data_IF_378705987588
#
_entry.id   IF_378705987588
#
_cell.length_a   1.000
_cell.length_b   1.000
_cell.length_c   1.000
_cell.angle_alpha   90.00
_cell.angle_beta   90.00
_cell.angle_gamma   90.00
#
_symmetry.space_group_name_H-M   'P 1'
#
loop_
_entity.id
_entity.type
_entity.pdbx_description
1 polymer ?
#
# COMPACT_ATOMS: atom_id res chain seq x y z
N UNK A 1 0.30 -12.87 -9.26
CA UNK A 1 0.25 -12.11 -8.56
C UNK A 1 -0.52 -12.76 -7.69
N UNK A 2 -0.16 -13.23 -6.31
CA UNK A 2 -0.88 -13.33 -5.52
C UNK A 2 -2.00 -12.28 -4.62
N UNK A 3 -2.87 -12.20 -3.95
CA UNK A 3 -3.57 -11.19 -3.42
C UNK A 3 -3.06 -10.84 -1.92
N UNK A 4 -2.95 -9.26 -1.31
CA UNK A 4 -2.73 -9.31 -0.22
C UNK A 4 -2.94 -9.99 0.69
N UNK A 5 -4.05 -10.77 0.96
CA UNK A 5 -4.73 -11.22 1.68
C UNK A 5 -4.05 -13.02 1.97
N UNK A 6 -3.31 -13.16 0.77
CA UNK A 6 -2.82 -14.85 0.84
C UNK A 6 -1.93 -14.56 2.25
N UNK A 7 -1.55 -15.71 2.75
CA UNK A 7 -0.65 -16.04 3.77
C UNK A 7 0.76 -15.69 3.28
N UNK A 8 1.08 -15.05 4.51
CA UNK A 8 2.44 -13.73 4.17
C UNK A 8 3.57 -14.46 5.31
N UNK A 9 4.56 -14.22 4.37
CA UNK A 9 5.93 -14.37 4.80
C UNK A 9 6.49 -13.51 5.61
N UNK A 10 6.03 -11.98 5.39
CA UNK A 10 5.80 -10.47 6.48
C UNK A 10 6.26 -9.87 5.60
N UNK A 11 5.72 -8.19 6.12
CA UNK A 11 5.98 -6.93 5.65
C UNK A 11 7.11 -6.16 5.63
N UNK A 12 7.59 -5.33 4.76
CA UNK A 12 8.95 -4.52 4.96
C UNK A 12 8.08 -3.19 5.14
N UNK A 13 8.92 -2.54 6.03
CA UNK A 13 8.76 -1.26 6.15
C UNK A 13 10.15 -0.20 5.63
N UNK A 14 10.19 0.61 5.52
CA UNK A 14 11.06 1.62 5.76
C UNK A 14 11.09 2.74 6.25
N UNK A 15 12.09 3.30 7.19
CA UNK A 15 12.28 3.67 8.55
C UNK A 15 12.28 5.61 8.00
N UNK A 16 11.40 6.01 9.01
CA UNK A 16 12.03 7.31 8.91
C UNK A 16 13.21 7.92 9.87
N UNK A 17 13.59 9.14 9.32
CA UNK A 17 14.74 9.56 9.43
C UNK A 17 14.91 10.79 9.43
N UNK A 18 15.91 12.01 10.11
CA UNK A 18 16.28 12.76 9.83
C UNK A 18 16.61 13.91 8.52
N UNK A 19 16.84 12.93 7.58
CA UNK A 19 17.16 13.22 6.30
C UNK A 19 15.82 13.22 5.04
N UNK A 20 14.96 13.06 5.84
CA UNK A 20 13.76 12.92 5.03
C UNK A 20 12.62 13.88 5.71
N UNK A 21 11.85 14.11 5.02
CA UNK A 21 10.96 15.51 5.19
C UNK A 21 9.99 15.25 6.10
N UNK A 22 9.99 14.14 6.95
CA UNK A 22 9.64 13.80 8.50
C UNK A 22 10.47 14.11 9.12
N UNK A 23 11.70 15.50 9.34
CA UNK A 23 12.37 15.60 10.34
C UNK A 23 11.00 16.79 11.54
N UNK A 24 10.41 17.35 10.62
CA UNK A 24 9.51 18.12 11.97
C UNK A 24 8.72 17.14 12.79
N UNK A 25 8.46 16.50 12.33
CA UNK A 25 6.99 15.86 13.31
C UNK A 25 7.96 14.19 13.50
N UNK A 26 9.68 14.13 13.40
CA UNK A 26 9.95 12.82 13.09
C UNK A 26 9.43 12.08 14.56
N UNK A 27 9.10 12.36 15.93
CA UNK A 27 8.55 12.05 16.95
C UNK A 27 7.24 11.02 16.65
N UNK A 28 6.50 11.75 15.91
CA UNK A 28 4.76 11.58 16.08
C UNK A 28 4.97 10.21 14.79
N UNK A 29 5.78 10.47 13.64
CA UNK A 29 5.50 9.63 12.87
C UNK A 29 6.70 8.16 13.28
N UNK A 30 7.43 8.36 13.98
CA UNK A 30 8.11 6.82 14.45
C UNK A 30 7.38 6.39 15.35
N UNK A 31 6.64 7.10 16.40
CA UNK A 31 5.59 6.31 16.96
C UNK A 31 4.41 5.83 16.32
N UNK A 32 4.16 6.22 15.31
CA UNK A 32 3.31 5.86 14.23
C UNK A 32 3.73 3.88 13.73
N UNK A 33 5.22 4.41 12.92
CA UNK A 33 5.72 3.37 12.96
C UNK A 33 6.32 2.21 13.91
N UNK A 34 6.15 2.87 15.20
CA UNK A 34 6.56 1.11 16.27
C UNK A 34 5.23 0.62 16.67
N UNK A 35 3.76 1.58 16.31
CA UNK A 35 2.66 0.39 16.47
C UNK A 35 2.27 0.02 15.78
N UNK A 36 2.97 0.07 13.91
CA UNK A 36 2.81 -0.97 12.89
C UNK A 36 3.66 -1.72 13.14
N UNK A 37 4.86 -1.60 13.51
CA UNK A 37 5.73 -2.71 13.60
C UNK A 37 5.53 -4.18 14.92
N UNK A 38 4.72 -3.36 15.37
CA UNK A 38 4.40 -4.42 16.75
C UNK A 38 3.03 -5.35 16.08
N UNK A 39 1.91 -4.60 15.94
CA UNK A 39 0.90 -5.29 15.16
C UNK A 39 1.49 -6.07 14.01
N UNK A 40 2.51 -5.98 13.31
CA UNK A 40 3.27 -7.00 11.61
C UNK A 40 3.70 -8.03 12.85
N UNK A 41 4.81 -7.45 13.90
CA UNK A 41 5.70 -8.63 14.50
C UNK A 41 5.31 -9.39 15.36
N UNK A 42 3.77 -9.21 15.55
CA UNK A 42 3.05 -9.95 16.85
C UNK A 42 2.76 -11.64 15.66
N UNK A 43 2.55 -11.38 14.59
CA UNK A 43 2.41 -12.49 13.28
C UNK A 43 3.22 -13.17 12.04
N UNK A 44 4.23 -12.07 11.99
CA UNK A 44 5.20 -12.51 10.83
C UNK A 44 5.97 -11.54 10.54
N UNK A 45 7.05 -11.69 9.76
CA UNK A 45 8.63 -11.32 9.45
C UNK A 45 8.14 -9.53 9.12
N UNK A 46 9.27 -8.84 10.51
CA UNK A 46 9.04 -7.57 9.91
C UNK A 46 10.41 -7.09 9.10
N UNK A 47 10.51 -6.85 7.86
CA UNK A 47 11.72 -6.35 7.21
C UNK A 47 11.58 -4.70 7.62
N UNK A 48 13.16 -4.66 8.03
CA UNK A 48 13.14 -2.89 8.27
C UNK A 48 14.46 -2.46 7.33
N UNK A 49 14.09 -1.58 6.65
CA UNK A 49 14.98 -0.86 5.90
C UNK A 49 15.15 0.90 6.66
N UNK A 50 16.62 1.01 6.62
CA UNK A 50 16.85 1.68 7.35
C UNK A 50 18.55 2.21 7.34
N UNK A 51 19.06 3.40 7.00
CA UNK A 51 20.25 4.26 7.46
C UNK A 51 20.89 4.16 8.78
N UNK A 52 19.78 3.73 9.30
CA UNK A 52 20.40 3.39 11.19
C UNK A 52 19.79 2.52 11.78
N UNK A 53 20.27 1.09 11.38
CA UNK A 53 19.94 -0.21 11.65
C UNK A 53 19.91 -0.11 13.48
N UNK A 54 21.22 0.28 14.17
CA UNK A 54 21.56 0.25 15.63
C UNK A 54 20.26 1.14 16.02
N UNK A 55 20.03 2.10 16.42
CA UNK A 55 19.19 2.95 16.77
C UNK A 55 17.30 2.83 16.37
N UNK A 56 17.27 2.30 15.58
CA UNK A 56 15.78 1.54 15.34
C UNK A 56 15.72 0.27 16.01
N UNK A 57 16.43 -0.66 15.89
CA UNK A 57 16.66 -2.05 16.93
C UNK A 57 16.64 -1.32 17.91
N UNK A 58 17.28 -0.03 18.77
CA UNK A 58 16.70 -0.24 20.24
C UNK A 58 15.39 0.34 20.54
N UNK A 59 14.83 1.08 19.29
CA UNK A 59 14.13 1.84 19.61
C UNK A 59 12.69 0.47 19.29
N UNK A 60 12.35 -0.30 18.41
CA UNK A 60 11.59 -1.33 18.44
C UNK A 60 11.58 -2.38 19.70
N UNK A 61 12.91 -2.18 20.43
CA UNK A 61 13.12 -3.28 21.37
C UNK A 61 12.47 -2.76 23.01
N UNK A 62 11.87 -1.37 22.44
CA UNK A 62 11.07 -0.69 23.68
C UNK A 62 9.86 -0.91 23.89
N UNK A 63 9.48 -1.95 22.44
CA UNK A 63 8.09 -1.87 21.62
C UNK A 63 7.29 -3.34 21.98
N UNK A 64 8.35 -4.34 21.37
CA UNK A 64 8.02 -5.43 21.05
C UNK A 64 8.95 -6.32 22.50
N UNK A 65 8.05 -7.02 22.45
CA UNK A 65 8.68 -8.52 23.36
C UNK A 65 9.74 -9.08 22.69
N UNK A 66 10.60 -9.87 23.37
CA UNK A 66 11.84 -10.53 23.00
C UNK A 66 11.52 -11.87 21.53
N UNK A 67 10.50 -12.41 21.88
CA UNK A 67 9.62 -13.13 20.88
C UNK A 67 9.71 -12.17 19.61
N UNK A 68 8.45 -11.00 19.34
CA UNK A 68 8.48 -10.00 18.67
C UNK A 68 10.05 -9.84 17.99
N UNK A 69 10.77 -8.97 18.45
CA UNK A 69 12.36 -8.91 18.13
C UNK A 69 13.04 -10.15 17.37
N UNK A 70 12.44 -11.40 17.53
CA UNK A 70 13.11 -12.63 16.36
C UNK A 70 12.78 -12.37 15.17
N UNK A 71 11.37 -12.06 15.18
CA UNK A 71 11.09 -11.94 14.00
C UNK A 71 11.70 -10.68 12.57
N UNK A 72 12.07 -9.80 14.22
CA UNK A 72 12.86 -8.44 13.08
C UNK A 72 14.03 -8.52 12.44
N UNK A 73 13.80 -8.19 10.96
CA UNK A 73 15.28 -8.27 10.38
C UNK A 73 15.25 -6.92 10.08
N UNK A 74 16.59 -6.18 9.98
CA UNK A 74 17.02 -4.81 9.64
C UNK A 74 18.28 -4.77 8.74
N UNK A 75 17.94 -4.07 7.60
CA UNK A 75 18.49 -3.66 6.98
C UNK A 75 19.10 -2.57 6.65
N UNK A 76 20.54 -2.75 6.99
CA UNK A 76 21.35 -1.09 6.90
C UNK A 76 21.47 -0.62 5.39
N UNK A 77 20.90 0.13 5.02
CA UNK A 77 21.07 1.14 3.69
C UNK A 77 20.46 2.78 3.50
N UNK A 78 21.11 3.45 2.70
CA UNK A 78 20.61 4.91 2.51
C UNK A 78 19.08 4.46 1.91
N UNK A 79 18.68 5.81 2.04
CA UNK A 79 16.64 5.91 1.71
C UNK A 79 16.49 7.55 1.29
N UNK A 80 15.55 7.76 1.23
CA UNK A 80 15.46 8.97 0.65
C UNK A 80 13.80 9.01 1.47
N UNK A 81 12.97 8.62 0.95
CA UNK A 81 11.60 8.35 2.12
C UNK A 81 11.52 7.39 2.60
N UNK A 82 10.36 6.89 2.84
CA UNK A 82 9.21 5.59 3.37
C UNK A 82 8.39 4.71 2.79
N UNK A 83 8.65 5.36 1.76
CA UNK A 83 6.89 4.75 0.98
C UNK A 83 7.15 3.31 0.53
N UNK A 84 7.29 2.12 1.08
CA UNK A 84 8.17 0.82 0.76
C UNK A 84 6.61 0.18 -0.17
N UNK A 85 5.78 0.81 0.11
CA UNK A 85 4.52 0.04 -0.88
C UNK A 85 4.75 0.21 -2.52
N UNK A 86 5.35 1.49 -2.65
CA UNK A 86 5.80 2.12 -4.02
C UNK A 86 7.20 1.74 -4.47
N UNK A 87 8.31 1.44 -3.63
CA UNK A 87 9.60 1.01 -4.03
C UNK A 87 9.94 -0.20 -3.80
N UNK A 88 8.90 -0.79 -2.94
CA UNK A 88 9.46 -2.52 -2.81
C UNK A 88 9.06 -3.46 -4.08
N UNK A 89 9.48 -4.75 -3.82
CA UNK A 89 9.20 -5.77 -4.82
C UNK A 89 7.42 -6.14 -4.88
N UNK A 90 7.52 -6.49 -6.03
CA UNK A 90 6.12 -6.83 -6.42
C UNK A 90 6.24 -8.85 -7.00
N UNK A 91 5.55 -9.37 -5.80
CA UNK A 91 6.15 -10.72 -5.83
C UNK A 91 4.71 -11.41 -5.99
N UNK A 92 5.65 -12.72 -6.96
CA UNK A 92 4.57 -13.81 -7.30
C UNK A 92 4.82 -14.90 -7.27
N UNK A 93 4.25 -15.98 -6.94
CA UNK A 93 4.48 -17.20 -6.27
C UNK A 93 3.90 -18.08 -7.53
N UNK A 94 5.11 -18.94 -7.62
CA UNK A 94 5.28 -19.92 -8.95
C UNK A 94 4.54 -21.09 -8.16
N UNK A 95 4.40 -22.14 -9.20
CA UNK A 95 3.58 -23.32 -8.76
C UNK A 95 4.17 -24.17 -8.00
N UNK A 96 5.43 -24.23 -7.45
CA UNK A 96 5.96 -25.09 -6.50
C UNK A 96 6.33 -24.33 -5.49
N UNK A 97 5.75 -22.76 -5.31
CA UNK A 97 5.86 -21.47 -4.07
C UNK A 97 6.85 -20.95 -4.17
N UNK A 98 7.91 -20.80 -5.05
CA UNK A 98 9.19 -19.83 -5.24
C UNK A 98 8.11 -18.64 -4.90
N UNK A 99 9.34 -17.81 -4.80
CA UNK A 99 8.74 -16.61 -5.23
C UNK A 99 9.27 -16.44 -6.28
N UNK A 100 8.92 -15.08 -7.19
CA UNK A 100 9.26 -14.31 -8.27
C UNK A 100 9.86 -12.69 -7.69
N UNK A 101 10.88 -12.36 -7.95
CA UNK A 101 10.11 -10.69 -6.64
C UNK A 101 10.84 -9.69 -8.11
N UNK A 102 9.63 -9.19 -8.52
CA UNK A 102 9.87 -8.28 -9.60
C UNK A 102 10.06 -6.87 -9.27
N UNK A 103 11.15 -6.47 -9.63
CA UNK A 103 12.09 -5.00 -9.37
C UNK A 103 11.33 -4.23 -10.66
N UNK A 104 10.30 -3.13 -10.43
CA UNK A 104 10.17 -1.95 -10.91
C UNK A 104 11.05 -0.52 -10.80
N UNK A 105 10.51 0.34 -11.99
CA UNK A 105 11.71 1.57 -11.40
C UNK A 105 10.29 1.87 -10.51
N UNK A 106 11.30 2.54 -9.81
CA UNK A 106 10.34 3.66 -8.76
C UNK A 106 10.90 5.36 -9.14
N UNK A 107 10.31 6.06 -9.72
CA UNK A 107 10.87 7.39 -9.91
C UNK A 107 10.30 8.77 -9.33
N UNK A 108 9.88 8.49 -8.10
CA UNK A 108 9.14 9.80 -7.01
C UNK A 108 7.92 10.02 -7.55
N UNK A 109 7.30 8.76 -7.92
CA UNK A 109 5.80 9.24 -8.39
C UNK A 109 5.80 10.60 -9.52
N UNK A 110 6.48 9.48 -10.61
CA UNK A 110 6.47 10.50 -11.96
C UNK A 110 7.41 12.03 -12.16
N UNK A 111 8.40 11.75 -11.33
CA UNK A 111 9.92 12.69 -11.28
C UNK A 111 9.24 13.66 -10.01
N UNK A 112 8.28 13.78 -9.24
CA UNK A 112 7.93 14.94 -8.51
C UNK A 112 9.09 14.65 -6.73
N UNK A 113 9.83 13.90 -6.64
CA UNK A 113 10.21 13.29 -5.59
C UNK A 113 12.02 12.85 -5.87
N UNK A 114 12.76 13.23 -4.86
CA UNK A 114 14.35 12.28 -5.20
C UNK A 114 13.89 10.93 -4.95
N UNK A 115 14.27 9.95 -5.75
CA UNK A 115 13.79 8.18 -5.33
C UNK A 115 14.85 7.68 -6.05
N UNK A 116 16.12 8.02 -6.03
CA UNK A 116 17.40 7.40 -6.33
C UNK A 116 17.76 6.65 -5.55
N UNK A 117 17.59 6.58 -3.87
CA UNK A 117 18.40 5.74 -3.23
C UNK A 117 17.01 4.37 -2.66
N UNK A 118 16.08 4.65 -3.23
CA UNK A 118 14.79 4.09 -2.77
C UNK A 118 14.68 2.93 -3.74
N UNK A 119 14.91 3.36 -5.08
CA UNK A 119 14.56 2.48 -6.34
C UNK A 119 15.65 1.65 -6.59
N UNK A 120 16.85 1.55 -5.22
CA UNK A 120 17.96 0.89 -4.95
C UNK A 120 17.68 -0.58 -4.16
N UNK A 121 16.39 -0.37 -3.30
CA UNK A 121 16.16 -0.77 -2.20
C UNK A 121 16.00 -2.45 -2.16
N UNK A 122 15.60 -2.68 -3.53
CA UNK A 122 15.19 -4.25 -4.01
C UNK A 122 16.11 -5.16 -4.42
N UNK A 123 17.20 -4.30 -5.40
CA UNK A 123 18.78 -4.58 -5.61
C UNK A 123 19.10 -5.28 -4.75
N UNK A 124 19.18 -3.92 -3.65
CA UNK A 124 20.14 -4.41 -2.35
C UNK A 124 20.34 -5.29 -1.25
N UNK A 125 18.50 -5.38 -1.00
CA UNK A 125 17.88 -6.52 -0.33
C UNK A 125 18.26 -8.42 -0.92
N UNK A 126 17.95 -8.12 -2.49
CA UNK A 126 18.67 -9.20 -3.47
C UNK A 126 20.45 -9.60 -2.84
N UNK A 127 21.03 -8.76 -3.11
CA UNK A 127 22.28 -8.62 -3.06
C UNK A 127 22.74 -9.03 -1.63
N UNK A 128 21.91 -8.49 -0.17
CA UNK A 128 22.30 -8.93 1.18
C UNK A 128 21.92 -10.52 1.13
N UNK A 129 21.05 -10.90 0.59
CA UNK A 129 20.51 -12.27 0.80
C UNK A 129 19.76 -12.49 1.52
N UNK A 130 19.05 -11.36 1.61
CA UNK A 130 17.70 -11.19 2.65
C UNK A 130 16.35 -11.64 2.40
N UNK A 131 15.94 -12.08 0.95
CA UNK A 131 14.81 -12.56 0.67
C UNK A 131 15.46 -13.68 0.05
N UNK A 132 14.45 -14.25 -0.36
CA UNK A 132 14.84 -15.85 -0.86
C UNK A 132 13.72 -15.98 -2.34
N UNK A 133 14.29 -16.21 -3.60
CA UNK A 133 13.48 -16.21 -4.44
C UNK A 133 14.31 -15.74 -5.88
N UNK A 134 13.69 -15.60 -7.19
CA UNK A 134 14.00 -15.23 -8.71
C UNK A 134 14.22 -13.79 -8.12
N UNK A 135 14.85 -12.96 -8.71
CA UNK A 135 14.94 -11.56 -8.85
C UNK A 135 14.73 -11.56 -10.76
N UNK A 136 13.50 -10.84 -11.08
CA UNK A 136 13.52 -9.86 -12.17
C UNK A 136 13.66 -8.24 -12.31
N UNK A 137 14.34 -8.40 -13.42
CA UNK A 137 14.57 -6.72 -13.02
C UNK A 137 13.32 -6.28 -14.45
N UNK A 138 12.66 -5.35 -13.93
CA UNK A 138 11.85 -4.37 -14.29
C UNK A 138 12.12 -2.76 -14.68
N UNK A 139 13.22 -2.51 -14.30
CA UNK A 139 13.49 -0.95 -14.34
C UNK A 139 13.44 -0.43 -15.36
N UNK A 140 12.96 -0.82 -16.34
CA UNK A 140 12.98 -0.02 -17.67
C UNK A 140 10.85 0.37 -17.50
N UNK A 141 10.29 -0.04 -16.64
CA UNK A 141 8.80 0.21 -16.49
C UNK A 141 8.69 0.86 -15.24
N UNK A 142 8.31 1.88 -15.09
CA UNK A 142 8.01 2.65 -13.88
C UNK A 142 6.35 2.35 -13.46
N UNK A 143 6.11 1.70 -12.58
CA UNK A 143 5.20 1.29 -11.52
C UNK A 143 5.30 0.99 -10.02
N UNK A 144 4.59 1.82 -9.47
CA UNK A 144 4.15 1.48 -8.19
C UNK A 144 3.65 0.78 -7.37
N UNK A 145 3.52 0.01 -6.28
CA UNK A 145 2.37 -0.80 -6.15
C UNK A 145 1.54 -0.47 -5.48
N UNK A 146 1.60 0.45 -4.92
CA UNK A 146 0.52 0.96 -4.37
C UNK A 146 -1.06 1.73 -5.94
N UNK A 147 -0.49 1.60 -6.61
CA UNK A 147 -1.14 1.86 -8.22
C UNK A 147 -1.89 0.49 -8.77
N UNK A 148 -1.68 -0.75 -8.00
CA UNK A 148 -2.32 -2.22 -8.43
C UNK A 148 -3.10 -2.65 -7.39
N UNK A 149 -3.57 -3.44 -7.46
CA UNK A 149 -4.55 -4.50 -6.53
C UNK A 149 -4.56 -5.70 -7.58
N UNK A 150 -4.91 -6.71 -6.42
CA UNK A 150 -4.38 -8.19 -7.39
C UNK A 150 -5.69 -8.88 -6.43
N UNK A 151 -6.50 -9.70 -7.05
CA UNK A 151 -7.44 -10.49 -6.39
C UNK A 151 -6.82 -12.35 -6.19
N UNK A 152 -5.64 -12.22 -6.42
CA UNK A 152 -5.38 -13.47 -6.47
C UNK A 152 -5.56 -14.52 -7.40
N UNK A 153 -6.72 -14.52 -8.42
CA UNK A 153 -7.12 -15.40 -9.08
C UNK A 153 -6.75 -14.42 -10.94
N UNK A 154 -5.75 -13.61 -10.93
CA UNK A 154 -5.63 -12.70 -12.47
C UNK A 154 -6.47 -11.69 -12.84
N UNK A 155 -7.19 -11.33 -11.95
CA UNK A 155 -7.87 -10.04 -12.01
C UNK A 155 -6.66 -8.96 -11.30
N UNK A 156 -6.61 -7.87 -12.07
CA UNK A 156 -5.88 -6.79 -11.55
C UNK A 156 -6.94 -5.56 -11.47
N UNK A 157 -6.69 -4.71 -10.42
CA UNK A 157 -7.25 -2.90 -10.65
C UNK A 157 -6.56 -2.16 -10.47
N UNK A 158 -6.85 -1.34 -11.50
CA UNK A 158 -5.95 -0.05 -11.26
C UNK A 158 -6.73 1.47 -12.00
N UNK A 159 -6.15 2.48 -11.65
CA UNK A 159 -6.66 3.86 -12.20
C UNK A 159 -6.09 4.25 -13.60
N UNK A 160 -6.92 4.79 -14.00
CA UNK A 160 -6.39 5.24 -15.64
C UNK A 160 -5.26 6.20 -15.47
N UNK A 161 -5.70 7.33 -14.35
CA UNK A 161 -5.18 8.32 -13.87
C UNK A 161 -3.55 8.56 -13.84
N UNK A 162 -3.30 7.19 -12.89
CA UNK A 162 -2.22 7.16 -12.46
C UNK A 162 -1.06 6.61 -13.39
N UNK A 163 -1.73 5.58 -13.95
CA UNK A 163 -0.42 4.93 -14.90
C UNK A 163 -0.64 5.57 -16.25
N UNK A 164 -1.61 6.13 -16.40
CA UNK A 164 -1.42 7.00 -17.89
C UNK A 164 -1.03 8.23 -17.72
N UNK A 165 -0.63 8.98 -15.97
CA UNK A 165 -0.10 10.31 -15.86
C UNK A 165 1.29 10.21 -16.24
N UNK A 166 1.84 11.67 -16.27
CA UNK A 166 3.23 12.55 -17.47
C UNK A 166 4.32 11.79 -15.82
N UNK A 167 5.72 11.58 -16.71
CA UNK A 167 6.69 10.88 -16.59
C UNK A 167 6.64 9.38 -15.72
N UNK A 168 5.85 8.63 -16.25
CA UNK A 168 5.67 7.52 -15.62
C UNK A 168 5.95 6.27 -17.09
N UNK A 169 5.02 6.20 -18.27
CA UNK A 169 5.57 5.14 -19.22
C UNK A 169 5.31 5.85 -20.61
N UNK A 170 5.32 6.89 -20.91
CA UNK A 170 5.32 7.46 -22.11
C UNK A 170 6.13 7.63 -22.89
N UNK A 171 6.07 7.24 -24.16
CA UNK A 171 4.65 7.39 -24.90
C UNK A 171 3.67 5.91 -24.94
N UNK A 172 3.67 5.15 -24.22
CA UNK A 172 3.41 4.16 -24.51
C UNK A 172 1.83 4.48 -24.31
N UNK A 173 0.78 3.45 -25.08
CA UNK A 173 -0.58 3.70 -24.80
C UNK A 173 -1.13 3.13 -23.59
N UNK A 174 -2.27 2.72 -23.45
CA UNK A 174 -2.92 2.24 -22.06
C UNK A 174 -2.78 1.29 -22.70
N UNK A 175 -3.57 0.20 -23.69
CA UNK A 175 -3.10 -1.28 -24.44
C UNK A 175 -1.83 -1.47 -23.69
N UNK A 176 -1.00 -0.91 -24.60
CA UNK A 176 0.68 -1.17 -24.40
C UNK A 176 0.94 -1.36 -22.69
N UNK A 177 0.52 -0.49 -22.01
CA UNK A 177 0.57 -0.78 -20.63
C UNK A 177 -0.11 -2.00 -19.81
N UNK A 178 -1.32 -2.23 -20.31
CA UNK A 178 -2.42 -3.11 -19.82
C UNK A 178 -1.43 -4.92 -20.45
N UNK A 179 -1.01 -4.96 -21.62
CA UNK A 179 -1.03 -5.59 -22.29
C UNK A 179 0.97 -5.95 -21.64
N UNK A 180 1.24 -5.32 -20.73
CA UNK A 180 2.78 -5.83 -20.20
C UNK A 180 2.47 -5.95 -18.95
N UNK A 181 1.80 -5.65 -18.23
CA UNK A 181 1.20 -5.63 -16.89
C UNK A 181 0.73 -6.57 -16.96
N UNK A 182 -0.41 -7.32 -17.60
CA UNK A 182 -1.01 -8.71 -17.77
C UNK A 182 0.15 -9.87 -17.87
N UNK A 183 1.03 -9.56 -18.39
CA UNK A 183 1.92 -10.88 -18.87
C UNK A 183 3.37 -10.80 -17.41
N UNK A 184 3.79 -9.53 -17.29
CA UNK A 184 4.65 -9.89 -16.35
C UNK A 184 3.94 -10.11 -14.93
N UNK A 185 2.80 -9.73 -14.52
CA UNK A 185 2.24 -10.30 -13.20
C UNK A 185 1.12 -11.42 -13.30
N UNK A 186 1.34 -12.24 -14.65
CA UNK A 186 0.43 -13.43 -14.79
C UNK A 186 -0.99 -13.21 -14.44
N UNK A 187 -1.18 -12.14 -15.25
CA UNK A 187 -2.92 -11.77 -14.90
C UNK A 187 -3.55 -11.57 -16.03
N UNK A 188 -4.59 -12.18 -15.96
CA UNK A 188 -5.42 -12.09 -17.29
C UNK A 188 -6.89 -11.29 -17.75
N UNK A 189 -7.20 -10.27 -16.85
CA UNK A 189 -7.14 -9.02 -16.91
C UNK A 189 -6.98 -8.08 -16.05
N UNK A 190 -7.04 -6.54 -17.00
CA UNK A 190 -6.93 -5.50 -15.79
C UNK A 190 -8.22 -4.81 -15.79
N UNK A 191 -8.61 -4.58 -14.66
CA UNK A 191 -10.03 -3.70 -14.29
C UNK A 191 -9.27 -1.96 -14.35
N UNK A 192 -10.17 -0.85 -14.88
CA UNK A 192 -9.89 0.35 -15.06
C UNK A 192 -10.62 0.80 -14.40
N UNK A 193 -10.46 1.86 -12.78
CA UNK A 193 -11.04 3.37 -13.00
C UNK A 193 -10.56 4.45 -13.69
N UNK A 194 -12.22 4.97 -14.06
CA UNK A 194 -11.55 6.41 -14.38
C UNK A 194 -11.94 7.32 -13.86
N UNK A 195 -12.62 7.21 -13.04
CA UNK A 195 -12.99 8.31 -11.64
C UNK A 195 -12.61 7.99 -10.37
N UNK A 196 -12.18 8.84 -9.58
CA UNK A 196 -11.63 8.61 -7.80
C UNK A 196 -10.60 9.81 -8.32
N UNK A 197 -10.57 10.85 -6.98
CA UNK A 197 -9.73 11.50 -6.75
C UNK A 197 -9.82 12.22 -5.54
N UNK A 198 -8.37 12.21 -4.56
CA UNK A 198 -8.96 13.05 -3.46
C UNK A 198 -7.92 14.20 -3.42
N UNK A 199 -8.34 15.13 -2.99
CA UNK A 199 -7.72 16.21 -2.69
C UNK A 199 -6.31 16.28 -1.67
N UNK A 200 -5.39 16.53 -2.40
CA UNK A 200 -3.76 16.17 -1.43
C UNK A 200 -3.21 14.88 -1.63
N UNK A 201 -3.57 14.30 -2.29
CA UNK A 201 -3.08 12.35 -3.46
C UNK A 201 -1.92 13.75 -4.26
N UNK A 202 -0.64 13.00 -4.03
CA UNK A 202 0.28 13.47 -4.68
C UNK A 202 1.24 11.95 -5.43
N UNK A 203 -0.30 11.00 -5.75
CA UNK A 203 0.87 9.74 -6.35
C UNK A 203 -0.08 10.18 -7.74
N UNK A 204 -1.18 10.60 -7.93
CA UNK A 204 -1.71 10.76 -9.79
C UNK A 204 -3.11 10.33 -9.28
N UNK A 205 -3.46 9.31 -8.04
CA UNK A 205 -4.59 8.90 -7.77
C UNK A 205 -4.08 7.44 -7.85
N UNK A 206 -3.25 7.08 -6.80
CA UNK A 206 -3.27 5.42 -6.54
C UNK A 206 -4.61 4.88 -6.21
N UNK A 207 -5.28 3.72 -6.62
CA UNK A 207 -6.12 2.90 -6.60
C UNK A 207 -6.05 2.69 -4.68
N UNK A 208 -4.77 1.81 -4.13
CA UNK A 208 -5.05 1.98 -2.92
C UNK A 208 -5.27 2.83 -1.72
N UNK A 209 -5.74 4.53 -2.53
CA UNK A 209 -6.35 5.63 -1.40
C UNK A 209 -7.53 5.08 -2.03
N UNK A 210 -8.37 4.51 -2.77
CA UNK A 210 -9.40 4.49 -3.73
C UNK A 210 -10.53 3.24 -3.20
N UNK A 211 -9.97 2.47 -3.75
CA UNK A 211 -10.61 0.92 -3.95
C UNK A 211 -9.42 -0.02 -4.00
N UNK A 212 -10.23 -0.90 -3.17
CA UNK A 212 -8.80 -2.33 -2.64
C UNK A 212 -10.04 -3.68 -2.82
N UNK A 213 -9.49 -4.40 -3.67
CA UNK A 213 -9.51 -5.70 -3.71
C UNK A 213 -9.62 -6.80 -2.29
N UNK A 214 -10.80 -7.22 -2.50
CA UNK A 214 -10.88 -7.96 -0.90
C UNK A 214 -11.19 -9.70 -0.91
N UNK A 215 -11.34 -10.61 0.17
CA UNK A 215 -11.92 -11.34 -0.01
C UNK A 215 -13.46 -12.10 -0.28
N UNK A 216 -13.30 -12.98 -0.54
CA UNK A 216 -15.35 -12.95 -1.00
C UNK A 216 -15.65 -12.18 -2.21
N UNK A 217 -14.74 -11.93 -3.45
CA UNK A 217 -15.25 -11.21 -4.29
C UNK A 217 -15.73 -10.16 -3.95
N UNK A 218 -15.50 -9.43 -3.15
CA UNK A 218 -15.28 -7.91 -2.24
C UNK A 218 -14.69 -6.88 -2.92
N UNK A 219 -15.12 -5.56 -2.92
CA UNK A 219 -14.52 -4.20 -3.40
C UNK A 219 -14.81 -3.05 -2.26
N UNK A 220 -13.58 -3.25 -1.03
CA UNK A 220 -13.86 -2.17 -0.06
C UNK A 220 -13.58 -0.92 -1.04
N UNK A 221 -14.30 0.45 -0.87
CA UNK A 221 -13.97 1.39 -1.96
C UNK A 221 -14.22 2.82 -0.36
N UNK A 222 -13.64 4.09 -1.20
CA UNK A 222 -14.11 5.27 -0.30
C UNK A 222 -15.37 6.08 -0.63
N UNK A 223 -16.61 5.96 0.23
CA UNK A 223 -18.07 6.27 -0.30
C UNK A 223 -18.06 7.87 0.16
N UNK A 224 -18.10 8.49 -0.48
CA UNK A 224 -18.47 10.47 -0.28
C UNK A 224 -19.94 10.38 -0.35
N UNK A 225 -21.31 10.73 1.22
CA UNK A 225 -22.38 10.73 0.74
C UNK A 225 -22.96 12.22 1.07
N UNK A 226 -21.70 13.49 1.30
CA UNK A 226 -22.17 14.57 1.50
C UNK A 226 -22.03 15.18 -0.16
N UNK A 227 -23.29 15.79 -0.42
CA UNK A 227 -23.01 16.10 -1.56
C UNK A 227 -22.26 17.81 -1.97
N UNK A 228 -22.27 18.30 -0.60
CA UNK A 228 -21.63 20.05 -0.40
C UNK A 228 -20.14 19.08 -0.49
N UNK A 229 -19.21 18.02 -0.01
CA UNK A 229 -18.45 17.89 -0.62
C UNK A 229 -17.13 17.34 -1.68
N UNK A 230 -16.18 18.48 -1.93
CA UNK A 230 -16.08 18.34 -3.04
C UNK A 230 -15.38 17.40 -3.96
N UNK A 231 -14.75 16.19 -2.94
CA UNK A 231 -14.94 14.44 -3.35
C UNK A 231 -16.68 13.81 -4.13
N UNK A 232 -17.58 14.54 -3.76
CA UNK A 232 -18.42 13.72 -3.94
C UNK A 232 -18.74 13.85 -5.45
N UNK A 233 -18.99 14.23 -6.36
CA UNK A 233 -19.27 14.02 -7.71
C UNK A 233 -18.03 12.78 -8.42
N UNK A 234 -16.47 13.08 -7.92
CA UNK A 234 -15.48 12.17 -8.22
C UNK A 234 -15.91 10.32 -7.75
N UNK A 235 -16.28 10.58 -6.51
CA UNK A 235 -16.77 9.33 -5.86
C UNK A 235 -17.37 8.59 -6.21
N UNK A 236 -18.99 9.22 -6.66
CA UNK A 236 -20.20 8.62 -7.05
C UNK A 236 -19.87 8.16 -8.16
N UNK A 237 -18.86 9.06 -9.43
CA UNK A 237 -19.18 8.34 -10.71
C UNK A 237 -18.14 7.07 -10.29
N UNK A 238 -16.74 7.20 -9.68
CA UNK A 238 -16.56 5.86 -9.29
C UNK A 238 -17.35 4.39 -8.56
N UNK A 239 -18.21 5.23 -7.65
CA UNK A 239 -18.95 3.90 -7.40
C UNK A 239 -20.21 3.45 -8.08
N UNK A 240 -20.20 4.48 -9.35
CA UNK A 240 -21.18 3.54 -10.65
C UNK A 240 -20.22 3.21 -11.24
N UNK A 241 -18.61 3.27 -11.84
CA UNK A 241 -17.64 2.32 -12.29
C UNK A 241 -17.96 0.97 -11.72
N UNK A 242 -17.47 0.85 -10.05
CA UNK A 242 -17.34 -0.36 -9.59
C UNK A 242 -18.20 -0.92 -9.41
N UNK A 243 -19.76 -0.57 -9.47
CA UNK A 243 -21.04 -1.05 -9.34
C UNK A 243 -21.20 -2.14 -11.23
N UNK A 244 -20.62 -1.52 -11.98
CA UNK A 244 -20.88 -2.10 -13.56
C UNK A 244 -19.44 -3.25 -13.49
N UNK A 245 -18.45 -3.30 -12.81
CA UNK A 245 -17.03 -4.24 -12.47
C UNK A 245 -17.97 -5.79 -12.41
N UNK A 246 -17.25 -6.56 -13.50
CA UNK A 246 -17.55 -8.15 -13.08
C UNK A 246 -16.84 -8.70 -12.48
N UNK A 247 -16.71 -9.99 -11.90
CA UNK A 247 -15.88 -10.57 -11.55
C UNK A 247 -15.10 -12.25 -12.69
N UNK A 248 -14.49 -12.33 -12.30
CA UNK A 248 -14.14 -13.47 -13.74
C UNK A 248 -14.82 -14.14 -14.38
N UNK A 249 -15.92 -14.72 -13.16
CA UNK A 249 -17.07 -15.82 -13.40
C UNK A 249 -17.92 -14.85 -14.09
N UNK A 250 -18.09 -13.08 -14.16
CA UNK A 250 -19.62 -12.60 -14.99
C UNK A 250 -20.28 -11.87 -13.79
N UNK A 251 -20.12 -11.82 -12.70
CA UNK A 251 -21.01 -11.60 -11.36
C UNK A 251 -20.46 -10.75 -11.11
N UNK A 252 -21.24 -9.64 -10.38
CA UNK A 252 -21.19 -8.45 -9.76
C UNK A 252 -20.20 -8.61 -8.97
N UNK A 253 -19.61 -7.89 -8.23
CA UNK A 253 -18.60 -7.58 -7.19
C UNK A 253 -19.45 -7.20 -6.12
N UNK A 254 -19.14 -7.96 -4.22
CA UNK A 254 -19.72 -7.35 -3.58
C UNK A 254 -19.14 -6.05 -3.43
N UNK A 255 -19.59 -4.89 -3.16
CA UNK A 255 -19.11 -3.57 -2.55
C UNK A 255 -19.44 -3.16 -1.22
N UNK A 256 -17.66 -3.00 -0.73
CA UNK A 256 -18.04 -2.50 0.93
C UNK A 256 -17.67 -1.27 1.04
N UNK A 257 -18.42 0.10 0.81
CA UNK A 257 -18.09 1.05 1.02
C UNK A 257 -17.91 1.81 2.64
N UNK A 258 -16.62 2.05 2.67
CA UNK A 258 -16.02 2.67 3.69
C UNK A 258 -16.12 4.38 3.74
N UNK A 259 -16.95 4.88 4.75
CA UNK A 259 -17.28 6.37 5.18
C UNK A 259 -15.68 7.59 4.64
N UNK A 260 -16.14 8.36 4.47
CA UNK A 260 -15.06 9.45 4.34
C UNK A 260 -14.42 9.65 5.65
N UNK A 261 -13.32 10.07 5.50
CA UNK A 261 -12.43 9.99 6.54
C UNK A 261 -12.95 11.43 6.95
N UNK A 262 -13.24 11.96 8.38
CA UNK A 262 -13.49 13.49 8.17
C UNK A 262 -12.49 14.34 7.90
N UNK A 263 -12.77 15.73 7.04
CA UNK A 263 -11.81 16.97 6.83
C UNK A 263 -10.45 16.98 7.75
N UNK A 264 -9.64 16.35 6.96
CA UNK A 264 -7.70 16.86 7.76
C UNK A 264 -7.37 18.26 6.82
N UNK A 265 -6.88 19.01 7.85
CA UNK A 265 -5.90 20.21 6.90
C UNK A 265 -4.49 20.69 7.02
N UNK A 266 -3.38 20.38 6.48
CA UNK A 266 -2.04 21.04 7.09
C UNK A 266 -2.05 22.62 7.75
N UNK A 267 -0.30 22.96 8.17
CA UNK A 267 -0.83 24.17 8.52
C UNK A 267 -1.13 25.44 7.88
N UNK A 268 -1.12 25.61 6.26
CA UNK A 268 -1.30 26.06 4.99
C UNK A 268 -2.66 25.99 4.61
N UNK A 269 -3.74 24.92 5.66
CA UNK A 269 -5.21 24.90 5.23
C UNK A 269 -5.73 24.09 3.94
N UNK A 270 -4.50 23.59 3.08
CA UNK A 270 -4.64 22.54 2.32
C UNK A 270 -4.90 21.54 2.86
N UNK A 271 -6.50 20.38 2.06
CA UNK A 271 -6.77 19.30 2.46
C UNK A 271 -6.08 18.37 2.24
N UNK A 272 -5.80 17.29 3.51
CA UNK A 272 -4.90 15.96 3.21
C UNK A 272 -5.93 14.76 3.05
N UNK A 273 -5.42 13.52 2.22
CA UNK A 273 -5.80 12.83 2.08
C UNK A 273 -6.64 11.44 3.18
N UNK A 274 -7.08 11.93 3.69
CA UNK A 274 -6.94 10.81 5.24
C UNK A 274 -8.37 9.83 4.17
N UNK A 275 -7.78 8.44 3.98
CA UNK A 275 -8.85 7.51 3.43
C UNK A 275 -8.60 6.23 4.44
N UNK A 276 -10.09 5.41 4.57
CA UNK A 276 -10.12 4.22 5.02
C UNK A 276 -9.90 3.26 4.26
N UNK A 277 -9.78 3.55 3.09
CA UNK A 277 -8.96 2.77 1.92
C UNK A 277 -7.85 2.13 1.98
N UNK A 278 -6.64 3.28 2.73
CA UNK A 278 -5.47 2.32 2.90
C UNK A 278 -5.07 1.85 4.07
N UNK A 279 -6.13 0.56 4.27
CA UNK A 279 -5.66 -0.80 5.33
C UNK A 279 -4.66 -1.98 4.77
N UNK A 280 -3.80 -2.20 5.45
CA UNK A 280 -3.14 -3.27 5.19
C UNK A 280 -3.94 -5.14 5.49
N UNK A 281 -3.78 -5.91 4.97
CA UNK A 281 -3.80 -7.13 5.64
C UNK A 281 -2.88 -8.12 5.63
N UNK A 282 -2.47 -8.37 6.87
CA UNK A 282 -1.63 -9.25 7.34
C UNK A 282 -2.20 -10.47 7.98
N UNK A 283 -1.44 -11.00 8.74
CA UNK A 283 -1.67 -12.67 8.81
C UNK A 283 -2.93 -12.73 10.11
N UNK A 284 -4.14 -13.04 9.64
CA UNK A 284 -4.92 -12.79 10.27
C UNK A 284 -5.57 -11.26 11.22
N UNK A 285 -5.03 -10.49 10.48
CA UNK A 285 -5.39 -9.37 11.02
C UNK A 285 -5.81 -8.03 9.56
N UNK A 286 -6.51 -7.34 10.02
CA UNK A 286 -6.14 -5.89 8.96
C UNK A 286 -5.76 -4.59 9.95
N UNK A 287 -4.90 -4.04 9.29
CA UNK A 287 -4.50 -2.79 10.27
C UNK A 287 -5.00 -2.20 9.35
N UNK A 288 -5.93 -1.06 10.15
CA UNK A 288 -7.05 -0.13 9.98
C UNK A 288 -6.48 1.42 10.32
N UNK A 289 -6.06 1.92 9.06
CA UNK A 289 -5.92 3.60 9.57
C UNK A 289 -6.68 4.13 10.14
N UNK A 290 -6.20 5.22 11.32
CA UNK A 290 -7.43 5.72 11.91
C UNK A 290 -6.85 7.61 12.09
N UNK A 291 -7.50 8.30 12.06
CA UNK A 291 -7.29 9.57 12.02
C UNK A 291 -7.57 10.25 13.21
N UNK A 292 -8.43 10.55 14.69
CA UNK A 292 -7.91 11.03 15.50
C UNK A 292 -9.84 11.35 15.77
N UNK A 293 -10.82 10.49 14.16
CA UNK A 293 -11.96 11.47 14.63
C UNK A 293 -12.85 10.14 14.64
N UNK A 294 -13.31 9.75 15.90
CA UNK A 294 -13.50 8.78 16.73
C UNK A 294 -14.94 8.18 15.91
N UNK A 295 -15.60 9.15 15.52
CA UNK A 295 -17.07 8.72 14.55
C UNK A 295 -16.52 7.88 13.37
N UNK A 296 -16.14 8.75 12.44
CA UNK A 296 -15.59 7.95 11.20
C UNK A 296 -14.43 6.96 11.22
N UNK A 297 -13.96 7.10 12.45
CA UNK A 297 -12.87 6.04 12.60
C UNK A 297 -13.47 4.49 13.18
N UNK A 298 -14.56 4.60 14.18
CA UNK A 298 -15.06 3.42 14.59
C UNK A 298 -16.21 2.95 13.64
N UNK A 299 -16.72 3.91 12.62
CA UNK A 299 -17.80 3.26 11.96
C UNK A 299 -17.01 2.44 10.68
N UNK A 300 -15.88 3.23 10.09
CA UNK A 300 -14.69 2.10 9.45
C UNK A 300 -14.65 0.81 9.80
N UNK A 301 -14.31 0.66 11.05
CA UNK A 301 -13.64 -0.56 12.50
C UNK A 301 -14.89 -1.48 11.49
N UNK A 302 -16.02 -0.73 12.00
CA UNK A 302 -17.51 -1.44 12.23
C UNK A 302 -17.49 -2.61 11.03
N UNK A 303 -17.66 -1.47 9.92
CA UNK A 303 -17.64 -1.83 8.71
C UNK A 303 -16.42 -2.85 8.10
N UNK A 304 -15.62 -3.24 8.79
CA UNK A 304 -14.33 -3.95 8.25
C UNK A 304 -14.83 -5.27 9.17
N UNK A 305 -15.29 -5.01 10.47
CA UNK A 305 -15.09 -6.19 11.03
C UNK A 305 -16.57 -6.98 10.33
N UNK A 306 -17.45 -6.41 10.45
CA UNK A 306 -18.84 -7.27 9.82
C UNK A 306 -18.17 -7.67 8.05
N UNK A 307 -18.07 -7.48 7.37
CA UNK A 307 -17.68 -7.90 5.97
C UNK A 307 -16.49 -8.91 6.26
N UNK A 308 -15.71 -8.62 7.00
CA UNK A 308 -14.44 -9.55 7.29
C UNK A 308 -14.08 -10.33 9.01
N UNK A 309 -15.25 -11.04 8.85
CA UNK A 309 -15.40 -11.64 10.92
C UNK A 309 -14.02 -12.72 10.91
N UNK A 310 -13.48 -13.05 10.15
CA UNK A 310 -12.25 -14.22 10.03
C UNK A 310 -10.83 -12.95 10.71
N UNK A 311 -10.89 -11.87 10.38
CA UNK A 311 -9.57 -10.92 10.54
C UNK A 311 -10.42 -10.35 12.13
N UNK A 312 -9.00 -9.93 12.65
CA UNK A 312 -8.99 -9.27 13.98
C UNK A 312 -8.66 -7.66 13.45
N UNK A 313 -9.30 -6.65 13.79
CA UNK A 313 -9.28 -5.08 13.02
C UNK A 313 -8.72 -4.20 13.72
N UNK A 314 -7.64 -3.79 13.48
CA UNK A 314 -6.33 -3.37 14.15
C UNK A 314 -6.49 -1.44 14.21
N UNK A 315 -6.79 -1.26 14.48
CA UNK A 315 -6.84 0.41 14.59
C UNK A 315 -5.51 1.23 14.50
N UNK A 316 -4.96 1.90 13.44
CA UNK A 316 -3.68 2.48 13.56
C UNK A 316 -3.58 4.06 13.61
N UNK A 317 -2.91 4.69 14.72
CA UNK A 317 -3.27 6.12 14.16
C UNK A 317 -2.28 6.75 13.37
N UNK A 318 -2.84 6.75 12.47
CA UNK A 318 -1.95 7.87 10.66
C UNK A 318 -1.66 8.78 10.88
N UNK A 319 -2.62 9.45 11.78
CA UNK A 319 -2.94 11.39 11.59
C UNK A 319 -1.40 11.89 10.93
N UNK A 320 -0.45 11.72 11.53
CA UNK A 320 1.15 11.64 11.64
C UNK A 320 1.55 12.00 9.67
N UNK A 321 1.05 10.56 9.25
CA UNK A 321 1.29 10.08 7.57
C UNK A 321 0.58 10.83 6.87
N UNK A 322 -0.18 10.89 6.71
CA UNK A 322 -0.98 12.13 5.76
C UNK A 322 -0.39 13.54 5.74
N UNK A 323 0.38 13.71 6.38
CA UNK A 323 0.85 15.18 6.48
C UNK A 323 1.86 14.99 5.26
N UNK A 324 2.46 13.79 5.16
CA UNK A 324 3.08 13.44 3.97
C UNK A 324 3.03 12.63 3.04
N UNK A 325 0.90 13.27 2.93
CA UNK A 325 -0.15 12.52 1.78
C UNK A 325 -0.07 11.39 1.79
N UNK A 326 0.86 10.77 2.21
CA UNK A 326 0.88 8.83 2.21
C UNK A 326 -0.42 8.47 3.66
N UNK A 327 -0.37 6.80 3.75
CA UNK A 327 -1.07 6.19 4.80
C UNK A 327 -0.82 5.10 5.17
N UNK A 328 -1.42 4.17 5.93
CA UNK A 328 -0.73 2.86 6.23
C UNK A 328 0.00 1.71 5.38
N UNK A 329 -1.23 1.87 4.27
CA UNK A 329 -0.59 0.93 2.96
C UNK A 329 0.78 1.30 2.47
N UNK A 330 0.62 2.67 1.79
CA UNK A 330 1.64 3.42 1.05
C UNK A 330 3.57 3.03 2.05
N UNK A 331 3.31 2.92 3.61
CA UNK A 331 4.38 3.13 3.92
C UNK A 331 4.87 1.37 4.21
N UNK A 332 3.83 0.58 3.49
CA UNK A 332 4.11 -0.90 4.14
C UNK A 332 4.07 -1.36 2.36
N UNK A 333 4.81 -2.74 2.26
CA UNK A 333 4.84 -3.53 1.56
C UNK A 333 5.02 -5.39 1.36
N UNK A 334 4.00 -5.74 1.51
CA UNK A 334 3.90 -7.69 2.14
C UNK A 334 4.51 -8.15 1.14
N UNK A 335 5.06 -9.32 1.79
CA UNK A 335 5.60 -10.98 0.96
C UNK A 335 5.01 -12.15 1.44
N UNK A 336 4.10 -12.83 0.05
CA UNK A 336 3.60 -13.98 0.33
C UNK A 336 4.46 -14.77 1.15
N UNK A 337 4.25 -16.01 1.83
CA UNK A 337 4.38 -16.76 2.11
C UNK A 337 5.04 -17.68 1.01
N UNK A 338 6.60 -17.75 0.94
CA UNK A 338 7.03 -18.71 -0.06
C UNK A 338 8.06 -20.20 0.41
N UNK A 339 7.94 -21.09 -0.32
CA UNK A 339 8.97 -21.56 -0.38
C UNK A 339 10.58 -21.62 -0.31
N UNK A 340 11.43 -21.97 0.72
CA UNK A 340 12.87 -21.40 0.62
C UNK A 340 13.41 -23.07 -0.59
#
# INVERSE_FOLDING_TARGET
MPAEWHLQWGVQLTWPHEATDWLPILGEVTECYLNISKAIAAREHLLVVTPHASPVRALLATRLSQEEMQRVILCQMPTNDTWARDHGFITLLEEDGKARLLDFCFNGWGEKFPAQLDNRICRTLMQQGVLQGSYEDHLSFVLEGGSIESDGKGTLLTTRQCLMAPHRNQPLTQQEIEERLLKWLHAHRLLWLTHGSLEGDDTDGHVDTLARLCPHDTIAYVQCTGAADPHYQELQLMEEELREMRTAQGNPFSLLPLPMAAPAFDEEGNRLPATYANFLFINGAILMPTYGTPDTDSEAIRRMQVAFPEYEIIGINCRSLIIQHGSLHCCTMQFPLFTS
#
